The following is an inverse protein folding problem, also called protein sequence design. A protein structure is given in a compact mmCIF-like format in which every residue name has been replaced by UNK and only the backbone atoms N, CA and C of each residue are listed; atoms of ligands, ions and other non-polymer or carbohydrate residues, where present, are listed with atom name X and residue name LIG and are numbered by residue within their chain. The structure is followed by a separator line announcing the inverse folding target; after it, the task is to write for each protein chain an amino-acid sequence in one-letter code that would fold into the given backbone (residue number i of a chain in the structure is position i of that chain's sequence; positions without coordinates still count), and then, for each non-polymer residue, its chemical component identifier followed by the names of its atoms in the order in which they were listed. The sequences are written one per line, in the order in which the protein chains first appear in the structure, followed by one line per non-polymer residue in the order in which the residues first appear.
data_IF_464663037547
#
_entry.id   IF_464663037547
#
_cell.length_a   1.000
_cell.length_b   1.000
_cell.length_c   1.000
_cell.angle_alpha   90.00
_cell.angle_beta   90.00
_cell.angle_gamma   90.00
#
_symmetry.space_group_name_H-M   'P 1'
#
loop_
_entity.id
_entity.type
_entity.pdbx_description
1 polymer ?
#
# COMPACT_ATOMS: atom_id res chain seq x y z
N UNK A 1 20.26 -2.71 -31.60
CA UNK A 1 19.54 -3.18 -30.60
C UNK A 1 19.10 -2.23 -29.18
N UNK A 2 17.41 -2.26 -28.65
CA UNK A 2 17.80 -1.53 -27.08
C UNK A 2 18.74 -1.92 -26.18
N UNK A 3 18.61 -0.97 -25.37
CA UNK A 3 19.68 -2.08 -23.97
C UNK A 3 19.09 -2.42 -23.22
N UNK A 4 19.86 -3.50 -22.46
CA UNK A 4 19.27 -4.19 -21.17
C UNK A 4 18.16 -5.05 -22.33
N UNK A 5 18.31 -5.42 -23.49
CA UNK A 5 17.76 -6.92 -24.27
C UNK A 5 18.62 -7.31 -24.57
N UNK A 6 19.84 -7.37 -23.85
CA UNK A 6 20.80 -8.27 -23.88
C UNK A 6 20.64 -9.52 -23.10
N UNK A 7 21.81 -10.09 -22.43
CA UNK A 7 21.82 -11.30 -22.24
C UNK A 7 21.84 -11.44 -20.74
N UNK A 8 22.34 -9.86 -20.41
CA UNK A 8 22.96 -9.21 -19.07
C UNK A 8 21.78 -8.41 -18.48
N UNK A 9 20.79 -8.36 -19.47
CA UNK A 9 19.41 -7.63 -18.61
C UNK A 9 19.94 -6.36 -18.74
N UNK A 10 18.62 -6.19 -17.26
CA UNK A 10 18.75 -4.92 -16.52
C UNK A 10 19.98 -5.06 -16.19
N UNK A 11 21.25 -5.63 -15.61
CA UNK A 11 22.63 -5.38 -15.57
C UNK A 11 23.35 -4.33 -16.64
N UNK A 12 22.88 -4.53 -18.05
CA UNK A 12 23.58 -3.89 -18.90
C UNK A 12 23.50 -2.33 -18.43
N UNK A 13 21.93 -2.52 -18.26
CA UNK A 13 21.90 -0.64 -18.25
C UNK A 13 21.97 -0.05 -16.51
N UNK A 14 22.10 -1.11 -15.49
CA UNK A 14 23.23 -0.45 -14.15
C UNK A 14 24.37 -0.17 -14.66
N UNK A 15 25.03 -0.76 -15.50
CA UNK A 15 26.60 -0.22 -15.67
C UNK A 15 26.17 0.65 -16.44
N UNK A 16 25.42 1.78 -17.01
CA UNK A 16 25.65 2.61 -17.91
C UNK A 16 25.83 3.91 -17.48
N UNK A 17 27.50 4.48 -17.75
CA UNK A 17 28.24 5.85 -17.16
C UNK A 17 26.96 6.66 -16.42
N UNK A 18 25.55 6.78 -16.91
CA UNK A 18 24.44 7.66 -16.57
C UNK A 18 24.06 7.46 -14.57
N UNK A 19 24.40 6.36 -14.69
CA UNK A 19 23.65 5.83 -13.41
C UNK A 19 25.18 5.58 -12.11
N UNK A 20 26.34 5.97 -12.94
CA UNK A 20 27.80 6.06 -11.91
C UNK A 20 28.02 6.42 -10.34
N UNK A 21 26.75 7.07 -10.08
CA UNK A 21 26.61 7.83 -8.87
C UNK A 21 25.69 7.41 -8.11
N UNK A 22 25.15 6.00 -8.81
CA UNK A 22 24.23 5.14 -8.09
C UNK A 22 24.37 3.89 -7.57
N UNK A 23 24.58 3.67 -6.16
CA UNK A 23 24.59 2.68 -5.58
C UNK A 23 23.00 1.43 -5.85
N UNK A 24 22.70 0.38 -6.77
CA UNK A 24 22.08 0.02 -6.70
C UNK A 24 21.09 -0.47 -5.84
N UNK A 25 22.44 -1.43 -4.79
CA UNK A 25 21.88 -2.23 -3.74
C UNK A 25 21.26 -1.56 -2.98
N UNK A 26 22.12 0.02 -2.67
CA UNK A 26 20.83 0.66 -1.56
C UNK A 26 19.93 1.36 -1.88
N UNK A 27 19.64 1.68 -3.21
CA UNK A 27 18.52 1.77 -4.18
C UNK A 27 17.09 0.74 -3.56
N UNK A 28 17.56 -0.44 -3.61
CA UNK A 28 16.76 -1.30 -3.96
C UNK A 28 16.23 -1.92 -2.59
N UNK A 29 16.63 -1.52 -1.24
CA UNK A 29 16.70 -1.45 0.01
C UNK A 29 15.65 -0.34 0.73
N UNK A 30 15.67 0.55 0.01
CA UNK A 30 15.18 1.50 0.30
C UNK A 30 15.86 2.48 0.87
N UNK A 31 16.92 2.67 1.16
CA UNK A 31 18.29 3.11 2.19
C UNK A 31 18.83 4.59 1.27
N UNK A 32 18.45 4.54 0.64
CA UNK A 32 18.93 6.31 -0.81
C UNK A 32 17.72 6.72 -0.67
N UNK A 33 17.71 8.25 0.58
CA UNK A 33 16.97 9.03 0.14
C UNK A 33 16.49 10.02 -1.33
N UNK A 34 15.04 9.67 -1.57
CA UNK A 34 15.11 10.30 -3.12
C UNK A 34 14.93 12.05 -2.87
N UNK A 35 15.09 12.74 -4.12
CA UNK A 35 15.45 13.82 -4.33
C UNK A 35 14.73 14.51 -3.91
N UNK A 36 12.93 14.31 -4.22
CA UNK A 36 12.04 14.53 -4.23
C UNK A 36 11.02 13.69 -3.13
N UNK A 37 10.01 14.73 -1.74
CA UNK A 37 9.57 13.49 -0.64
C UNK A 37 8.55 14.33 -0.88
N UNK A 38 7.17 13.65 -2.08
CA UNK A 38 5.76 14.59 -1.66
C UNK A 38 5.67 14.78 -0.16
N UNK A 39 4.71 15.55 -0.42
CA UNK A 39 3.60 16.41 1.13
C UNK A 39 3.10 15.08 0.97
N UNK A 40 2.65 14.89 2.71
CA UNK A 40 1.74 13.39 3.14
C UNK A 40 1.61 13.75 4.45
N UNK A 41 1.21 15.27 4.76
CA UNK A 41 0.58 15.39 6.10
C UNK A 41 -0.69 15.57 6.46
N UNK A 42 -1.36 14.73 5.62
CA UNK A 42 -3.25 14.07 5.44
C UNK A 42 -3.23 13.32 6.56
N UNK A 43 -3.50 14.08 7.54
CA UNK A 43 -4.32 13.11 8.89
C UNK A 43 -3.95 12.35 9.02
N UNK A 44 -2.82 12.04 10.25
CA UNK A 44 -2.64 11.10 11.07
C UNK A 44 -2.61 11.89 12.46
N UNK A 45 -3.24 11.23 13.56
CA UNK A 45 -3.77 11.90 14.81
C UNK A 45 -2.79 12.43 15.94
N UNK A 46 -3.80 12.64 16.86
CA UNK A 46 -2.53 13.27 18.06
C UNK A 46 -1.43 14.31 17.84
N UNK A 47 -1.67 15.60 18.66
CA UNK A 47 -0.98 16.36 18.75
C UNK A 47 -0.98 18.00 18.81
N UNK A 48 -2.00 18.16 19.68
CA UNK A 48 -1.26 19.85 19.89
C UNK A 48 -1.49 21.13 18.84
N UNK A 49 -2.36 21.57 18.44
CA UNK A 49 -1.92 23.32 18.10
C UNK A 49 -1.11 24.11 18.54
N UNK A 50 0.03 24.38 18.21
CA UNK A 50 0.87 25.08 18.25
C UNK A 50 0.73 26.41 17.61
N UNK A 51 0.60 28.18 18.08
CA UNK A 51 0.28 28.82 17.12
C UNK A 51 1.93 29.44 17.67
N UNK A 52 2.86 29.60 16.59
CA UNK A 52 3.60 30.58 16.22
C UNK A 52 4.32 29.81 15.23
N UNK A 53 4.49 29.93 13.65
CA UNK A 53 5.67 30.32 13.06
C UNK A 53 5.57 31.31 11.86
N UNK A 54 6.16 32.44 11.81
CA UNK A 54 6.39 32.90 10.87
C UNK A 54 6.78 32.73 9.08
N UNK A 55 6.60 33.25 8.24
CA UNK A 55 7.56 33.59 6.74
C UNK A 55 6.78 32.12 6.21
N UNK A 56 6.36 31.87 4.76
CA UNK A 56 6.30 30.67 4.13
C UNK A 56 7.64 29.80 3.95
N UNK A 57 7.68 28.54 4.30
CA UNK A 57 9.05 27.84 3.46
C UNK A 57 9.05 27.49 2.41
N UNK A 58 10.45 27.44 1.69
CA UNK A 58 10.77 27.20 0.38
C UNK A 58 10.24 26.32 -0.06
N UNK A 59 10.14 26.70 -1.58
CA UNK A 59 9.12 25.74 -2.55
C UNK A 59 9.73 24.03 -2.61
N UNK A 60 10.90 23.96 -1.88
CA UNK A 60 11.60 22.06 -1.90
C UNK A 60 10.91 21.60 -0.62
N UNK A 61 10.44 22.64 0.57
CA UNK A 61 10.15 21.46 1.25
C UNK A 61 7.97 21.21 1.09
N UNK A 62 7.93 20.06 1.32
CA UNK A 62 6.86 19.29 1.11
C UNK A 62 5.57 20.33 2.31
N UNK A 63 4.74 21.14 1.10
CA UNK A 63 3.70 21.40 1.49
C UNK A 63 2.78 21.15 1.77
N UNK A 64 2.03 21.55 3.47
CA UNK A 64 1.56 20.13 4.01
C UNK A 64 -0.14 20.04 3.26
N UNK A 65 -0.26 20.23 2.64
CA UNK A 65 -1.99 20.15 1.62
C UNK A 65 -1.69 19.75 0.38
N UNK A 66 -0.99 19.54 -0.34
CA UNK A 66 -0.46 19.13 -1.72
C UNK A 66 -1.29 17.62 -1.80
N UNK A 67 -2.51 17.81 -2.91
CA UNK A 67 -3.13 16.58 -3.58
C UNK A 67 -2.68 16.22 -5.03
N UNK A 68 -1.90 15.34 -5.44
CA UNK A 68 -0.59 15.49 -7.05
C UNK A 68 -1.97 14.73 -7.85
N UNK A 69 -3.11 15.78 -7.68
CA UNK A 69 -3.86 15.40 -8.99
C UNK A 69 -4.75 16.52 -9.55
N UNK A 70 -5.41 16.01 -10.95
CA UNK A 70 -6.12 17.33 -11.26
C UNK A 70 -7.30 17.39 -10.63
N UNK A 71 -8.16 18.71 -10.37
CA UNK A 71 -9.36 18.72 -9.74
C UNK A 71 -10.19 17.65 -10.65
N UNK A 72 -11.43 17.36 -9.97
CA UNK A 72 -11.86 16.45 -10.30
C UNK A 72 -13.18 17.11 -11.07
N UNK A 73 -13.16 18.56 -10.89
CA UNK A 73 -14.05 19.71 -11.81
C UNK A 73 -13.48 19.72 -13.55
N UNK A 74 -11.79 19.49 -13.77
CA UNK A 74 -10.99 19.58 -14.64
C UNK A 74 -10.88 18.14 -15.18
N UNK A 75 -11.21 17.23 -14.51
CA UNK A 75 -11.61 15.87 -15.52
C UNK A 75 -12.83 15.66 -16.42
N UNK A 76 -12.86 15.69 -17.54
CA UNK A 76 -13.49 15.29 -18.92
C UNK A 76 -14.84 13.95 -18.38
N UNK A 77 -16.29 14.19 -17.91
CA UNK A 77 -16.98 13.25 -17.60
C UNK A 77 -17.27 12.35 -19.35
N UNK A 78 -16.46 10.96 -19.20
CA UNK A 78 -17.30 10.09 -20.26
C UNK A 78 -18.68 10.19 -20.64
N UNK A 79 -19.33 10.16 -21.32
CA UNK A 79 -21.18 9.95 -21.16
C UNK A 79 -20.71 8.25 -20.81
N UNK A 80 -22.02 8.31 -20.12
CA UNK A 80 -22.28 6.78 -19.86
C UNK A 80 -23.37 5.87 -21.01
N UNK A 81 -22.80 5.18 -21.70
CA UNK A 81 -23.12 4.05 -22.42
C UNK A 81 -24.40 3.29 -22.23
N UNK A 82 -25.51 3.72 -22.50
CA UNK A 82 -26.99 2.87 -22.77
C UNK A 82 -27.10 1.55 -23.22
N UNK A 83 -28.05 0.50 -22.83
CA UNK A 83 -28.14 -0.39 -23.58
C UNK A 83 -27.11 -1.47 -23.34
N UNK A 84 -26.10 -1.38 -22.26
CA UNK A 84 -25.30 -2.84 -21.91
C UNK A 84 -26.26 -3.78 -21.10
N UNK A 85 -26.17 -4.77 -21.79
CA UNK A 85 -26.70 -5.76 -20.72
C UNK A 85 -25.65 -6.65 -20.33
N UNK A 86 -25.70 -6.98 -19.06
CA UNK A 86 -25.07 -7.63 -18.71
C UNK A 86 -25.55 -9.06 -18.33
N UNK A 87 -24.70 -10.03 -19.04
CA UNK A 87 -25.40 -11.77 -18.82
C UNK A 87 -24.34 -12.68 -17.99
N UNK A 88 -24.35 -14.11 -18.51
CA UNK A 88 -23.94 -14.99 -17.55
C UNK A 88 -22.46 -15.24 -17.71
N UNK A 89 -22.04 -14.32 -18.86
CA UNK A 89 -20.42 -14.62 -19.41
C UNK A 89 -20.14 -13.47 -18.49
N UNK A 90 -20.46 -12.41 -18.41
CA UNK A 90 -20.08 -11.39 -17.83
C UNK A 90 -19.95 -12.00 -16.28
N UNK A 91 -21.14 -12.33 -15.44
CA UNK A 91 -20.99 -13.00 -14.26
C UNK A 91 -19.85 -13.91 -13.83
N UNK A 92 -19.32 -14.95 -14.97
CA UNK A 92 -18.47 -15.84 -14.42
C UNK A 92 -16.65 -14.83 -14.74
N UNK A 93 -16.89 -14.17 -15.33
CA UNK A 93 -15.89 -12.89 -15.61
C UNK A 93 -15.66 -12.19 -14.66
N UNK A 94 -16.29 -11.69 -13.30
CA UNK A 94 -16.21 -11.00 -12.43
C UNK A 94 -15.91 -12.09 -11.08
N UNK A 95 -16.50 -13.46 -11.25
CA UNK A 95 -15.99 -14.19 -10.17
C UNK A 95 -14.68 -14.44 -10.37
N UNK A 96 -13.98 -14.67 -11.24
CA UNK A 96 -12.66 -14.62 -11.52
C UNK A 96 -11.80 -13.38 -11.78
N UNK A 97 -12.26 -13.03 -12.00
CA UNK A 97 -11.81 -11.48 -11.22
C UNK A 97 -11.82 -11.10 -9.94
N UNK A 98 -12.48 -11.33 -9.02
CA UNK A 98 -13.01 -10.72 -7.69
C UNK A 98 -12.17 -11.77 -6.78
N UNK A 99 -10.76 -12.13 -7.09
CA UNK A 99 -9.89 -13.12 -6.13
C UNK A 99 -9.78 -12.64 -4.57
N UNK A 100 -10.48 -11.57 -4.10
CA UNK A 100 -10.50 -11.49 -2.89
C UNK A 100 -9.06 -10.81 -2.41
N UNK A 101 -8.41 -10.93 -1.04
CA UNK A 101 -7.53 -10.39 -0.52
C UNK A 101 -5.86 -11.44 -1.66
N UNK A 102 -4.63 -10.73 -1.76
CA UNK A 102 -3.91 -11.12 -1.88
C UNK A 102 -3.19 -11.60 -0.69
N UNK A 103 -2.46 -12.69 -0.98
CA UNK A 103 -1.31 -12.72 0.21
C UNK A 103 -0.64 -12.06 0.85
N UNK A 104 0.56 -11.53 -0.20
CA UNK A 104 1.26 -10.82 0.33
C UNK A 104 1.17 -9.61 0.98
N UNK A 105 0.68 -8.83 0.05
CA UNK A 105 0.19 -7.37 0.67
C UNK A 105 -0.59 -7.73 1.97
N UNK A 106 -1.56 -8.67 1.93
CA UNK A 106 -2.87 -8.25 3.24
C UNK A 106 -1.62 -9.06 4.27
N UNK A 107 -0.90 -9.70 4.36
CA UNK A 107 -0.07 -10.16 5.36
C UNK A 107 0.85 -8.97 6.25
N UNK A 108 1.34 -7.85 4.64
CA UNK A 108 2.32 -7.50 5.07
C UNK A 108 1.78 -5.86 5.58
N UNK A 109 -0.04 -5.76 5.42
CA UNK A 109 -0.94 -5.13 6.21
C UNK A 109 -0.67 -5.14 7.66
N UNK A 110 -1.57 -6.47 7.72
CA UNK A 110 -1.74 -6.76 9.09
C UNK A 110 0.10 -6.45 10.06
N UNK A 111 0.51 -7.10 9.87
CA UNK A 111 1.69 -6.74 10.37
C UNK A 111 2.20 -5.44 10.85
N UNK A 112 2.31 -4.48 9.82
CA UNK A 112 2.58 -3.49 9.24
C UNK A 112 1.21 -2.19 10.23
N UNK A 113 0.10 -2.63 10.38
CA UNK A 113 -1.00 -2.37 10.95
C UNK A 113 -0.80 -2.77 12.70
N UNK A 114 0.18 -3.82 13.19
CA UNK A 114 0.24 -4.28 14.53
C UNK A 114 -0.77 -4.76 14.90
N UNK A 115 -1.54 -5.38 13.81
CA UNK A 115 -3.06 -6.02 14.46
C UNK A 115 -2.43 -7.69 14.53
N UNK A 116 -1.48 -8.32 13.56
CA UNK A 116 -0.79 -9.40 13.82
C UNK A 116 -0.31 -9.77 15.30
N UNK A 117 0.14 -8.56 15.88
CA UNK A 117 1.05 -8.54 17.05
C UNK A 117 0.33 -8.53 18.12
N UNK A 118 -0.91 -8.00 17.86
CA UNK A 118 -2.24 -7.66 19.28
C UNK A 118 -2.83 -9.46 18.98
N UNK A 119 -2.97 -9.63 18.06
CA UNK A 119 -4.01 -11.33 17.72
C UNK A 119 -2.99 -12.40 17.55
N UNK A 120 -1.82 -12.09 17.67
CA UNK A 120 -1.01 -13.75 17.59
C UNK A 120 -0.33 -14.08 19.07
N UNK A 121 -1.21 -14.12 20.01
CA UNK A 121 -1.19 -14.31 20.87
C UNK A 121 -1.35 -15.48 21.73
N UNK A 122 -0.61 -16.36 22.45
CA UNK A 122 -0.33 -17.62 23.07
C UNK A 122 -0.40 -17.55 24.32
N UNK A 123 -1.69 -18.78 25.14
CA UNK A 123 -1.57 -19.12 25.65
C UNK A 123 -0.05 -18.61 27.25
N UNK A 124 -0.42 -18.89 28.78
CA UNK A 124 0.52 -18.57 29.46
C UNK A 124 1.77 -19.42 29.14
N UNK A 125 2.79 -19.03 29.83
CA UNK A 125 4.21 -20.20 29.43
C UNK A 125 4.38 -20.45 27.99
N UNK A 126 3.78 -19.77 26.78
CA UNK A 126 4.01 -20.44 25.55
C UNK A 126 2.61 -21.93 25.52
N UNK A 127 2.21 -21.90 26.40
CA UNK A 127 0.80 -22.87 25.88
C UNK A 127 -0.07 -23.06 24.63
N UNK A 128 -0.98 -23.92 24.30
CA UNK A 128 -1.88 -22.93 23.20
C UNK A 128 -2.64 -22.85 23.65
N UNK A 129 -3.17 -21.73 22.61
CA UNK A 129 -4.34 -20.53 23.14
C UNK A 129 -5.50 -21.68 22.58
N UNK A 130 -6.73 -21.14 23.48
CA UNK A 130 -7.84 -21.98 23.32
C UNK A 130 -8.24 -21.77 21.91
N UNK A 131 -8.57 -21.49 20.93
CA UNK A 131 -8.86 -21.93 19.59
C UNK A 131 -7.73 -22.83 19.05
N UNK A 132 -6.48 -23.32 19.78
CA UNK A 132 -5.52 -24.22 19.09
C UNK A 132 -5.89 -26.06 19.83
N UNK A 133 -6.93 -25.69 21.02
CA UNK A 133 -7.32 -26.66 21.84
C UNK A 133 -8.01 -27.74 20.88
N UNK A 134 -7.93 -28.40 20.21
CA UNK A 134 -8.65 -29.50 19.47
C UNK A 134 -9.59 -29.87 20.20
N UNK A 135 -9.97 -30.05 21.38
CA UNK A 135 -10.82 -30.66 22.42
C UNK A 135 -11.76 -30.03 22.44
N UNK A 136 -11.38 -28.28 22.86
CA UNK A 136 -12.63 -27.44 22.99
C UNK A 136 -13.40 -27.51 21.57
N UNK A 137 -14.63 -27.35 21.31
CA UNK A 137 -15.75 -26.96 20.27
C UNK A 137 -15.73 -25.37 20.56
N UNK A 138 -15.97 -24.36 19.66
CA UNK A 138 -16.44 -23.15 19.20
C UNK A 138 -17.77 -22.94 20.18
N UNK A 139 -18.00 -22.00 20.81
CA UNK A 139 -19.36 -21.61 21.55
C UNK A 139 -20.18 -21.04 20.13
N UNK A 140 -21.05 -21.57 20.14
CA UNK A 140 -21.97 -21.26 18.62
C UNK A 140 -22.30 -19.42 19.09
N UNK A 141 -21.93 -18.81 17.91
CA UNK A 141 -22.13 -17.14 17.94
C UNK A 141 -23.60 -16.67 18.47
N UNK A 142 -23.16 -15.98 19.83
CA UNK A 142 -24.52 -15.68 20.51
C UNK A 142 -25.28 -14.69 19.65
N UNK A 143 -26.46 -15.07 18.88
CA UNK A 143 -27.53 -14.30 18.27
C UNK A 143 -27.33 -12.33 19.00
N UNK A 144 -26.87 -11.77 18.06
CA UNK A 144 -27.57 -10.44 18.80
C UNK A 144 -29.17 -10.15 18.57
N UNK A 145 -30.00 -10.07 20.01
CA UNK A 145 -30.79 -10.33 19.57
C UNK A 145 -31.34 -8.14 19.33
#
# INVERSE_FOLDING_TARGET
QRLGCGADGAAEVKRHPFFRTINFKRLEAGITSPSFVPDVRGRTGLGTRSPAAPADPPLWLPQPRAVYCKDVLDIEQFSTVKGVNLDQTDSRFYAKFATGSVSIPWQNEMIETECFKDLNVFGPNGTRSPDLDWRQQPEPPKRSL
#
